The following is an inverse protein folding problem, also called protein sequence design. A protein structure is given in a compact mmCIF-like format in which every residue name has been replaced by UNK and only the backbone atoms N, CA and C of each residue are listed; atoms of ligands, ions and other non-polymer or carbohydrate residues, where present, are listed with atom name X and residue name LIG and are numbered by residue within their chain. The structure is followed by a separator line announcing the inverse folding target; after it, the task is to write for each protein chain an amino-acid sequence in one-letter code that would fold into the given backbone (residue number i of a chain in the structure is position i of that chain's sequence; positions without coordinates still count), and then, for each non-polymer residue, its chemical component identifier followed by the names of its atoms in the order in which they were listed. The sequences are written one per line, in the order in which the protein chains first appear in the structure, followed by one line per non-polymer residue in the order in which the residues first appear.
data_IF_353056150524
#
_entry.id   IF_353056150524
#
_cell.length_a   1.000
_cell.length_b   1.000
_cell.length_c   1.000
_cell.angle_alpha   90.00
_cell.angle_beta   90.00
_cell.angle_gamma   90.00
#
_symmetry.space_group_name_H-M   'P 1'
#
loop_
_entity.id
_entity.type
_entity.pdbx_description
1 polymer ?
#
# COMPACT_ATOMS: atom_id res chain seq x y z
N UNK A 1 -16.18 0.87 24.57
CA UNK A 1 -16.27 0.62 23.22
C UNK A 1 -16.81 -0.88 23.01
N UNK A 2 -17.08 -1.37 22.21
CA UNK A 2 -17.56 -2.47 21.87
C UNK A 2 -16.36 -3.17 21.46
N UNK A 3 -16.25 -4.77 21.66
CA UNK A 3 -15.41 -5.11 21.28
C UNK A 3 -15.56 -5.36 19.25
N UNK A 4 -16.43 -5.30 18.61
CA UNK A 4 -16.81 -5.45 17.68
C UNK A 4 -16.00 -4.22 16.77
N UNK A 5 -16.27 -2.70 17.55
CA UNK A 5 -15.70 -1.25 17.20
C UNK A 5 -14.36 -2.02 17.47
N UNK A 6 -13.70 -2.50 18.42
CA UNK A 6 -12.29 -2.85 18.67
C UNK A 6 -11.81 -3.65 17.68
N UNK A 7 -12.24 -4.38 17.36
CA UNK A 7 -11.76 -5.32 16.17
C UNK A 7 -11.95 -4.56 15.03
N UNK A 8 -12.69 -4.19 14.66
CA UNK A 8 -12.60 -2.81 13.26
C UNK A 8 -11.73 -2.04 13.09
N UNK A 9 -11.66 -0.95 14.14
CA UNK A 9 -10.87 -0.01 14.03
C UNK A 9 -8.98 -0.38 14.78
N UNK A 10 -9.21 -1.51 15.16
CA UNK A 10 -7.67 -2.12 14.97
C UNK A 10 -6.62 -2.14 14.64
N UNK A 11 -4.96 -1.75 14.44
CA UNK A 11 -4.67 -1.31 13.09
C UNK A 11 -4.88 -0.40 11.85
N UNK A 12 -6.43 0.04 11.91
CA UNK A 12 -7.44 0.35 10.70
C UNK A 12 -6.33 2.07 10.55
N UNK A 13 -5.71 2.61 11.01
CA UNK A 13 -4.92 4.06 10.46
C UNK A 13 -3.57 3.73 10.28
N UNK A 14 -2.95 4.33 9.30
CA UNK A 14 -2.27 4.33 8.44
C UNK A 14 -2.05 5.94 8.82
N UNK A 15 -0.63 6.21 8.65
CA UNK A 15 -0.07 7.34 9.20
C UNK A 15 0.73 7.73 7.75
N UNK A 16 -0.11 9.23 6.86
CA UNK A 16 0.21 9.51 5.86
C UNK A 16 0.80 11.20 5.77
N UNK A 17 1.71 11.91 6.73
CA UNK A 17 1.73 12.87 7.51
C UNK A 17 2.74 13.55 6.42
N UNK A 18 3.22 13.26 5.26
CA UNK A 18 3.95 13.12 4.14
C UNK A 18 3.27 13.98 2.51
N UNK A 19 1.56 13.64 3.17
CA UNK A 19 0.76 13.39 2.01
C UNK A 19 0.00 15.30 2.07
N UNK A 20 -0.94 15.70 0.82
CA UNK A 20 -1.18 16.81 1.52
C UNK A 20 -2.97 16.11 2.24
N UNK A 21 -3.45 16.60 3.35
CA UNK A 21 -3.38 18.51 3.66
C UNK A 21 -1.99 18.68 4.63
N UNK A 22 -1.46 17.55 4.74
CA UNK A 22 -0.76 17.85 5.96
C UNK A 22 0.66 18.50 5.16
N UNK A 23 1.13 17.10 4.65
CA UNK A 23 2.64 17.38 3.71
C UNK A 23 3.33 18.17 4.57
N UNK A 24 3.81 17.03 5.35
CA UNK A 24 4.86 17.28 6.49
C UNK A 24 5.92 17.23 5.95
N UNK A 25 7.13 17.91 6.42
CA UNK A 25 8.71 17.46 6.46
C UNK A 25 8.93 16.17 6.93
N UNK A 26 9.89 15.14 6.54
CA UNK A 26 10.26 13.55 7.15
C UNK A 26 10.48 13.77 8.30
N UNK A 27 11.58 14.56 9.02
CA UNK A 27 11.64 15.06 10.22
C UNK A 27 10.25 15.29 11.44
N UNK A 28 9.54 16.18 10.76
CA UNK A 28 8.21 15.54 11.86
C UNK A 28 7.01 14.98 11.00
N UNK A 29 7.29 14.37 9.94
CA UNK A 29 6.33 13.03 9.98
C UNK A 29 6.56 11.81 10.90
N UNK A 30 8.10 11.37 10.80
CA UNK A 30 8.82 10.52 12.19
C UNK A 30 8.43 10.72 13.46
N UNK A 31 8.72 12.09 13.68
CA UNK A 31 8.29 12.31 15.17
C UNK A 31 6.88 12.53 15.42
N UNK A 32 5.97 12.71 14.54
CA UNK A 32 4.69 12.83 14.79
C UNK A 32 3.85 10.93 15.04
N UNK A 33 4.59 10.59 13.90
CA UNK A 33 4.14 9.36 14.11
C UNK A 33 4.83 7.98 15.09
N UNK A 34 6.23 8.32 15.95
CA UNK A 34 6.14 8.33 17.38
C UNK A 34 5.95 8.52 18.43
N UNK A 35 5.57 10.02 18.60
CA UNK A 35 4.51 10.22 19.14
C UNK A 35 3.02 9.28 19.09
N UNK A 36 2.44 9.14 18.09
CA UNK A 36 1.14 8.41 18.30
C UNK A 36 1.42 6.82 18.79
N UNK A 37 2.27 6.36 18.07
CA UNK A 37 2.83 4.85 18.54
C UNK A 37 3.06 4.93 19.98
N UNK A 38 3.16 5.83 20.73
CA UNK A 38 3.58 5.61 22.21
C UNK A 38 2.16 6.24 22.99
N UNK A 39 1.22 6.68 21.68
CA UNK A 39 -0.40 7.24 23.38
C UNK A 39 -1.15 6.15 23.24
N UNK A 40 -1.79 6.42 24.39
CA UNK A 40 -2.76 5.43 24.88
C UNK A 40 -3.96 4.56 23.61
N UNK A 41 -3.84 5.52 22.48
CA UNK A 41 -4.41 5.39 21.12
C UNK A 41 -3.64 4.58 19.94
N UNK A 42 -2.52 4.00 20.43
CA UNK A 42 -1.74 3.26 19.22
C UNK A 42 -2.05 2.36 18.45
N UNK A 43 -2.82 1.35 19.72
CA UNK A 43 -4.03 0.48 18.75
C UNK A 43 -4.42 0.30 17.56
N UNK A 44 -4.90 1.36 17.13
CA UNK A 44 -5.04 2.24 15.85
C UNK A 44 -4.45 2.28 14.79
N UNK A 45 -3.33 2.64 15.21
CA UNK A 45 -2.29 2.85 14.49
C UNK A 45 -1.05 2.01 13.78
N UNK A 46 -1.71 1.82 12.22
CA UNK A 46 -0.65 0.92 11.47
C UNK A 46 0.92 1.02 10.97
N UNK A 47 1.05 1.71 9.81
CA UNK A 47 1.77 1.82 8.82
C UNK A 47 2.44 3.02 8.84
N UNK A 48 3.25 3.82 8.73
CA UNK A 48 3.65 4.60 7.95
C UNK A 48 4.22 4.61 6.36
N UNK A 49 3.19 5.56 5.95
CA UNK A 49 2.88 5.81 4.37
C UNK A 49 3.98 6.29 4.08
N UNK A 50 5.42 6.04 3.14
CA UNK A 50 6.71 6.79 2.46
C UNK A 50 6.87 6.24 0.82
N UNK A 51 6.87 7.08 0.37
CA UNK A 51 7.41 7.69 -1.24
C UNK A 51 8.81 6.33 -1.17
N UNK A 52 8.85 5.46 -2.14
CA UNK A 52 9.99 5.12 -2.52
C UNK A 52 11.26 5.94 -2.84
N UNK A 53 11.02 6.66 -3.55
CA UNK A 53 12.29 8.05 -3.46
C UNK A 53 12.73 8.39 -1.97
N UNK A 54 11.95 8.23 -0.75
CA UNK A 54 12.20 8.69 0.54
C UNK A 54 12.70 8.29 1.43
N UNK A 55 12.99 6.74 0.70
CA UNK A 55 13.41 5.90 1.97
C UNK A 55 14.72 5.98 2.69
N UNK A 56 15.31 6.84 1.44
CA UNK A 56 17.10 6.99 1.91
C UNK A 56 16.45 8.49 3.22
N UNK A 57 15.38 9.40 3.17
CA UNK A 57 15.60 10.35 3.89
C UNK A 57 14.55 10.06 5.43
N UNK A 58 13.84 9.03 4.93
CA UNK A 58 13.54 8.73 6.86
C UNK A 58 14.65 7.71 7.40
N UNK A 59 15.22 6.92 6.32
CA UNK A 59 16.22 6.28 7.21
C UNK A 59 17.13 6.91 8.14
N UNK A 60 17.92 8.01 7.24
CA UNK A 60 18.77 9.05 7.72
C UNK A 60 17.67 9.40 9.78
N UNK A 61 16.33 10.02 9.57
CA UNK A 61 15.81 10.65 10.47
C UNK A 61 15.28 9.79 11.44
N UNK A 62 14.88 8.48 11.06
CA UNK A 62 14.74 7.62 12.12
C UNK A 62 15.48 6.78 12.97
N UNK A 63 16.80 6.71 12.66
CA UNK A 63 17.88 5.90 13.11
C UNK A 63 18.61 6.60 14.28
N UNK A 64 17.28 7.71 15.29
CA UNK A 64 17.83 7.68 16.39
C UNK A 64 16.30 7.50 17.51
N UNK A 65 15.52 7.43 16.82
CA UNK A 65 14.33 7.47 17.06
C UNK A 65 13.44 6.22 17.91
N UNK A 66 14.15 4.83 17.33
CA UNK A 66 13.92 3.81 17.72
C UNK A 66 14.44 3.22 19.28
N UNK A 67 13.01 3.25 20.10
CA UNK A 67 13.04 3.08 20.98
C UNK A 67 12.66 1.66 21.15
N UNK A 68 13.50 0.80 22.04
CA UNK A 68 13.19 -1.48 22.56
C UNK A 68 11.52 -1.54 22.36
N UNK A 69 10.75 -1.13 20.99
CA UNK A 69 9.83 -1.64 20.67
C UNK A 69 10.24 -2.11 19.52
N UNK A 70 8.58 -3.08 18.84
CA UNK A 70 8.51 -3.55 17.53
C UNK A 70 9.15 -2.38 16.72
N UNK A 71 9.44 -3.41 15.46
CA UNK A 71 9.33 -2.93 14.16
C UNK A 71 8.59 -1.23 13.13
N UNK A 72 9.09 -0.34 12.84
CA UNK A 72 8.29 0.41 12.00
C UNK A 72 7.52 -0.36 11.29
N UNK A 73 6.20 -0.44 10.82
CA UNK A 73 5.66 -1.03 9.81
C UNK A 73 5.63 0.14 8.80
N UNK A 74 6.03 0.04 7.74
CA UNK A 74 6.13 0.46 6.71
C UNK A 74 5.42 0.31 5.34
N UNK A 75 4.49 1.14 4.56
CA UNK A 75 3.41 1.37 3.38
C UNK A 75 4.15 2.07 1.85
N UNK A 76 4.72 0.99 1.48
CA UNK A 76 5.86 1.97 0.40
C UNK A 76 4.82 2.70 -1.02
N UNK A 77 4.88 3.63 -1.01
CA UNK A 77 4.02 3.93 -2.23
C UNK A 77 5.31 4.58 -3.79
N UNK A 78 5.19 3.38 -4.91
CA UNK A 78 5.99 3.48 -5.91
C UNK A 78 5.53 4.73 -6.56
N UNK A 79 6.68 4.92 -7.81
CA UNK A 79 7.01 6.26 -8.65
C UNK A 79 5.59 5.94 -9.42
N UNK A 80 4.99 6.84 -10.01
CA UNK A 80 3.94 7.07 -10.87
C UNK A 80 4.54 7.53 -12.39
N UNK A 81 4.06 6.24 -13.30
CA UNK A 81 4.58 6.47 -14.81
C UNK A 81 3.01 6.82 -15.36
N UNK A 82 3.08 7.52 -16.69
CA UNK A 82 2.14 8.24 -17.45
C UNK A 82 2.22 7.35 -18.29
N UNK A 83 3.09 6.78 -18.45
CA UNK A 83 3.30 5.55 -19.98
C UNK A 83 3.95 3.96 -19.37
N UNK A 84 3.45 2.80 -20.25
CA UNK A 84 4.13 1.43 -19.74
C UNK A 84 5.16 1.46 -19.44
N UNK A 85 6.01 1.68 -20.63
CA UNK A 85 7.80 1.79 -21.04
C UNK A 85 8.38 2.56 -19.16
N UNK A 86 7.79 3.74 -18.62
CA UNK A 86 8.35 4.33 -17.91
C UNK A 86 8.07 3.63 -16.30
N UNK A 87 6.88 2.83 -16.35
CA UNK A 87 6.23 1.76 -15.29
C UNK A 87 7.30 0.78 -15.30
N UNK A 88 7.44 0.31 -16.23
CA UNK A 88 8.61 -1.03 -15.91
C UNK A 88 9.93 -0.52 -15.37
N UNK A 89 10.71 0.29 -15.87
CA UNK A 89 11.63 1.21 -15.17
C UNK A 89 11.47 1.49 -13.66
N UNK A 90 10.50 2.27 -13.34
CA UNK A 90 10.20 2.73 -12.00
C UNK A 90 9.65 1.74 -11.25
N UNK A 91 8.85 0.66 -11.34
CA UNK A 91 9.29 -0.48 -10.80
C UNK A 91 10.54 -1.08 -10.24
N UNK A 92 11.26 -1.14 -11.04
CA UNK A 92 12.35 -2.07 -10.96
C UNK A 92 13.39 -1.39 -10.27
N UNK A 93 13.54 0.77 -10.08
CA UNK A 93 14.18 1.45 -9.49
C UNK A 93 12.99 1.07 -8.01
N UNK A 94 11.90 0.98 -7.81
CA UNK A 94 11.41 1.12 -6.22
C UNK A 94 11.96 -0.37 -5.92
N UNK A 95 11.63 -1.42 -6.22
CA UNK A 95 12.01 -2.59 -5.65
C UNK A 95 13.27 -2.78 -5.45
N UNK A 96 14.33 -2.00 -5.84
CA UNK A 96 15.59 -2.06 -5.33
C UNK A 96 15.90 -1.15 -4.39
N UNK A 97 15.34 0.08 -4.41
CA UNK A 97 14.98 1.08 -3.17
C UNK A 97 14.68 -0.01 -2.10
N UNK A 98 13.46 -0.30 -1.98
CA UNK A 98 12.98 -1.35 -0.88
C UNK A 98 13.84 -2.45 -0.76
N UNK A 99 14.49 -2.79 -1.61
CA UNK A 99 15.29 -4.04 -0.69
C UNK A 99 16.31 -3.51 0.13
N UNK A 100 16.97 -2.67 -0.56
CA UNK A 100 18.35 -1.82 -0.11
C UNK A 100 17.82 -1.40 1.29
N UNK A 101 16.76 -0.60 1.60
CA UNK A 101 16.37 -0.20 2.66
C UNK A 101 15.90 -1.29 3.74
N UNK A 102 15.50 -2.49 3.27
CA UNK A 102 15.08 -3.84 4.06
C UNK A 102 16.53 -4.14 4.52
N UNK A 103 17.17 -4.50 3.76
CA UNK A 103 18.79 -4.44 4.17
C UNK A 103 19.25 -4.14 5.17
N UNK A 104 19.62 -2.70 5.13
CA UNK A 104 20.49 -1.78 6.16
C UNK A 104 19.40 -1.79 7.30
N UNK A 105 18.48 -2.06 7.24
CA UNK A 105 17.21 -1.83 8.53
C UNK A 105 16.75 -3.21 9.16
N UNK A 106 17.44 -4.06 9.52
CA UNK A 106 17.04 -5.68 9.50
C UNK A 106 16.25 -5.19 10.93
N UNK A 107 15.20 -6.14 11.22
CA UNK A 107 14.46 -5.97 12.34
C UNK A 107 13.90 -4.71 13.06
N UNK A 108 14.65 -3.34 12.00
CA UNK A 108 13.72 -2.31 13.04
C UNK A 108 12.63 -2.18 12.19
N UNK A 109 13.02 -2.30 10.97
CA UNK A 109 11.60 -1.74 9.86
C UNK A 109 11.27 -3.27 9.26
N UNK A 110 10.25 -3.42 9.06
CA UNK A 110 9.05 -4.15 8.15
C UNK A 110 7.91 -3.21 7.27
N UNK A 111 8.54 -3.86 5.93
CA UNK A 111 7.61 -2.93 4.34
C UNK A 111 6.39 -4.14 4.74
N UNK A 112 5.54 -3.41 4.86
CA UNK A 112 4.31 -4.74 5.02
C UNK A 112 3.36 -4.26 3.50
N UNK A 113 3.51 -3.14 3.30
CA UNK A 113 2.61 -3.20 2.01
C UNK A 113 3.90 -1.99 0.64
N UNK A 114 3.21 -2.65 -0.65
CA UNK A 114 3.71 -1.75 -1.26
C UNK A 114 2.53 -1.52 -2.86
N UNK A 115 2.65 -0.03 -2.63
CA UNK A 115 1.48 0.46 -3.83
C UNK A 115 2.32 1.09 -5.31
N UNK A 116 1.50 0.53 -6.26
CA UNK A 116 1.56 1.16 -7.31
C UNK A 116 0.55 1.45 -8.46
N UNK A 117 0.58 2.59 -8.76
CA UNK A 117 -0.22 2.71 -9.87
C UNK A 117 0.41 2.64 -11.45
N UNK A 118 -0.89 1.60 -11.67
CA UNK A 118 -0.94 1.54 -13.34
C UNK A 118 -1.08 3.06 -14.56
N UNK A 119 -0.26 2.69 -15.16
CA UNK A 119 -0.56 3.89 -15.57
C UNK A 119 -1.45 2.83 -17.52
N UNK A 120 -2.38 4.00 -17.31
CA UNK A 120 -3.02 4.10 -18.72
C UNK A 120 -2.33 3.18 -19.67
N UNK A 121 -3.30 2.09 -20.75
CA UNK A 121 -3.07 1.18 -21.74
C UNK A 121 -2.09 0.43 -21.61
N UNK A 122 -1.71 0.27 -20.38
CA UNK A 122 -0.68 -0.80 -19.86
C UNK A 122 -1.52 -2.25 -19.65
N UNK A 123 -2.83 -2.11 -19.25
CA UNK A 123 -4.11 -3.64 -19.41
C UNK A 123 -3.84 -4.34 -20.93
N UNK A 124 -3.82 -3.66 -21.97
CA UNK A 124 -3.92 -3.81 -23.48
C UNK A 124 -2.45 -4.40 -23.93
N UNK A 125 -1.80 -4.21 -22.73
CA UNK A 125 0.75 -4.83 -23.04
C UNK A 125 0.17 -5.85 -22.04
N UNK A 126 -0.01 -7.26 -22.39
CA UNK A 126 -0.09 -8.32 -21.14
C UNK A 126 1.20 -8.75 -20.98
N UNK A 127 2.37 -8.79 -21.77
CA UNK A 127 3.47 -8.71 -21.56
C UNK A 127 4.32 -7.97 -20.98
N UNK A 128 3.81 -6.70 -20.86
CA UNK A 128 4.73 -5.54 -19.85
C UNK A 128 4.08 -6.11 -18.29
N UNK A 129 2.84 -5.80 -18.39
CA UNK A 129 1.76 -6.28 -17.44
C UNK A 129 2.51 -7.02 -16.33
N UNK A 130 2.84 -8.35 -16.98
CA UNK A 130 3.51 -9.64 -16.64
C UNK A 130 4.76 -9.72 -16.05
N UNK A 131 5.29 -8.88 -16.86
CA UNK A 131 7.05 -8.38 -16.39
C UNK A 131 6.85 -6.98 -15.35
N UNK A 132 5.82 -6.12 -14.83
CA UNK A 132 5.51 -5.51 -13.93
C UNK A 132 5.60 -6.50 -13.01
N UNK A 133 4.74 -7.32 -13.08
CA UNK A 133 4.34 -8.36 -12.16
C UNK A 133 5.26 -8.96 -11.31
N UNK A 134 6.23 -9.29 -12.14
CA UNK A 134 7.23 -9.88 -11.88
C UNK A 134 8.59 -9.42 -11.35
N UNK A 135 8.38 -8.23 -11.27
CA UNK A 135 9.54 -7.04 -10.75
C UNK A 135 9.13 -7.23 -9.74
N UNK A 136 7.92 -7.21 -9.06
CA UNK A 136 7.78 -7.21 -7.29
C UNK A 136 7.82 -8.50 -6.50
N UNK A 137 8.06 -9.94 -7.55
CA UNK A 137 8.13 -10.95 -6.77
C UNK A 137 9.57 -10.80 -5.88
N UNK A 138 10.25 -9.99 -6.37
CA UNK A 138 11.82 -9.90 -6.25
C UNK A 138 12.21 -9.26 -4.82
N UNK A 139 11.15 -8.45 -4.14
CA UNK A 139 11.09 -7.81 -2.76
C UNK A 139 11.26 -9.02 -2.13
N UNK A 140 12.48 -8.07 -1.30
CA UNK A 140 13.13 -8.97 0.12
C UNK A 140 12.35 -8.70 1.11
N UNK A 141 12.09 -9.60 2.24
CA UNK A 141 11.62 -9.74 3.27
C UNK A 141 12.58 -10.23 4.33
N UNK A 142 12.20 -9.63 5.80
CA UNK A 142 13.31 -10.55 6.57
C UNK A 142 12.30 -11.65 7.43
N UNK A 143 12.32 -13.05 7.45
CA UNK A 143 11.80 -13.97 7.73
C UNK A 143 11.13 -14.55 9.35
N UNK A 144 12.71 -13.23 9.83
CA UNK A 144 12.29 -13.12 11.50
C UNK A 144 11.28 -11.92 12.24
N UNK A 145 10.79 -11.21 11.50
CA UNK A 145 9.67 -10.20 11.62
C UNK A 145 8.36 -10.52 11.12
N UNK A 146 7.21 -9.94 11.45
CA UNK A 146 6.15 -10.07 11.28
C UNK A 146 5.49 -9.01 10.75
N UNK A 147 4.73 -8.50 9.57
CA UNK A 147 4.55 -9.78 8.51
C UNK A 147 5.84 -10.23 7.71
N UNK A 148 5.38 -12.30 7.51
CA UNK A 148 6.55 -12.66 6.42
C UNK A 148 6.56 -12.40 5.46
N UNK A 149 5.88 -11.62 5.08
CA UNK A 149 5.38 -11.37 3.40
C UNK A 149 4.76 -9.52 3.14
N UNK A 150 5.36 -9.34 2.33
CA UNK A 150 5.16 -7.97 1.37
C UNK A 150 3.59 -7.76 0.75
N UNK A 151 2.39 -6.60 1.03
CA UNK A 151 1.00 -7.17 0.38
C UNK A 151 1.45 -5.93 -0.62
N UNK A 152 1.37 -6.12 -2.13
CA UNK A 152 1.24 -5.32 -3.21
C UNK A 152 -0.12 -5.25 -3.81
N UNK A 153 -0.10 -3.83 -4.06
CA UNK A 153 -1.63 -3.51 -4.59
C UNK A 153 -1.45 -2.48 -5.62
N UNK A 154 -1.93 -2.90 -7.09
CA UNK A 154 -2.06 -2.08 -7.83
C UNK A 154 -3.09 -1.10 -7.91
N UNK A 155 -2.95 -0.05 -8.27
CA UNK A 155 -3.74 0.89 -8.22
C UNK A 155 -4.20 1.16 -9.78
N UNK A 156 -5.73 0.56 -9.75
CA UNK A 156 -5.49 0.69 -10.85
C UNK A 156 -6.47 2.22 -11.35
N UNK A 157 -6.87 3.16 -12.38
CA UNK A 157 -7.21 4.41 -12.90
C UNK A 157 -8.09 3.79 -13.83
N UNK A 158 -9.82 3.98 -13.06
CA UNK A 158 -10.57 3.35 -14.76
C UNK A 158 -11.13 4.17 -15.83
N UNK A 159 -10.32 3.63 -16.62
CA UNK A 159 -10.36 4.48 -18.04
C UNK A 159 -12.01 4.19 -18.67
N UNK A 160 -11.94 4.59 -19.95
CA UNK A 160 -13.37 4.17 -20.79
C UNK A 160 -13.54 2.60 -21.28
N UNK A 161 -12.08 2.27 -21.18
CA UNK A 161 -12.69 0.50 -20.91
C UNK A 161 -12.13 -0.23 -20.38
N UNK A 162 -12.46 0.63 -18.73
CA UNK A 162 -12.58 -0.04 -17.66
C UNK A 162 -13.11 -1.64 -17.36
N UNK A 163 -13.82 -1.93 -18.11
CA UNK A 163 -14.17 -3.34 -17.82
C UNK A 163 -13.31 -4.52 -18.45
N UNK A 164 -12.83 -4.53 -19.89
CA UNK A 164 -11.80 -5.01 -19.99
C UNK A 164 -10.30 -4.92 -19.56
N UNK A 165 -10.13 -3.50 -19.13
CA UNK A 165 -8.85 -3.30 -18.48
C UNK A 165 -8.48 -4.06 -16.68
N UNK A 166 -10.11 -4.43 -15.83
CA UNK A 166 -10.10 -4.64 -14.61
C UNK A 166 -10.03 -6.19 -15.07
N UNK A 167 -10.47 -6.91 -16.10
CA UNK A 167 -11.00 -8.41 -15.94
C UNK A 167 -9.33 -8.71 -16.50
N UNK A 168 -8.86 -7.94 -17.35
CA UNK A 168 -6.99 -8.20 -17.96
C UNK A 168 -5.97 -8.34 -16.54
N UNK A 169 -6.22 -7.20 -15.77
CA UNK A 169 -5.85 -7.00 -14.96
C UNK A 169 -5.93 -7.98 -13.57
N UNK A 170 -6.66 -8.19 -13.31
CA UNK A 170 -7.34 -9.01 -12.13
C UNK A 170 -6.51 -10.80 -12.50
N UNK A 171 -7.22 -10.93 -13.89
CA UNK A 171 -6.29 -12.45 -14.28
C UNK A 171 -4.96 -12.07 -14.18
N UNK A 172 -4.26 -11.15 -14.48
CA UNK A 172 -2.45 -11.48 -14.73
C UNK A 172 -2.48 -11.82 -13.14
N UNK A 173 -2.59 -10.92 -12.06
CA UNK A 173 -2.13 -10.93 -10.88
C UNK A 173 -2.75 -12.47 -10.29
N UNK A 174 -4.04 -13.06 -10.53
CA UNK A 174 -4.62 -14.44 -10.15
C UNK A 174 -4.08 -15.46 -10.47
N UNK A 175 -3.41 -15.49 -11.76
CA UNK A 175 -2.33 -15.85 -12.48
C UNK A 175 -0.87 -16.24 -11.75
N UNK A 176 -0.58 -14.70 -11.72
CA UNK A 176 1.02 -14.65 -10.73
C UNK A 176 0.38 -14.93 -9.47
N UNK A 177 -0.45 -15.32 -8.74
CA UNK A 177 -0.43 -15.40 -7.16
C UNK A 177 -0.95 -17.15 -7.56
N UNK A 178 -1.74 -17.83 -8.22
CA UNK A 178 -1.63 -19.28 -8.56
C UNK A 178 -0.16 -19.64 -9.12
N UNK A 179 0.87 -19.28 -10.07
CA UNK A 179 2.08 -19.69 -10.18
C UNK A 179 3.19 -19.89 -9.40
N UNK A 180 2.40 -19.32 -8.00
CA UNK A 180 3.02 -19.25 -6.77
C UNK A 180 3.12 -20.54 -5.62
N UNK A 181 2.14 -21.01 -6.08
CA UNK A 181 1.48 -22.56 -5.37
C UNK A 181 2.10 -23.69 -6.20
N UNK A 182 2.51 -23.76 -7.49
CA UNK A 182 2.92 -24.91 -7.96
C UNK A 182 4.37 -25.32 -8.24
N UNK A 183 5.39 -24.32 -7.84
CA UNK A 183 6.48 -24.54 -7.89
C UNK A 183 7.22 -24.93 -5.82
N UNK A 184 8.08 -25.58 -6.25
CA UNK A 184 8.04 -25.83 -4.49
C UNK A 184 9.37 -25.45 -3.91
N UNK A 185 9.06 -23.89 -3.90
CA UNK A 185 10.06 -23.16 -2.71
C UNK A 185 8.99 -21.97 -1.97
N UNK A 186 9.46 -22.61 -0.89
CA UNK A 186 8.80 -21.77 -0.12
C UNK A 186 8.91 -20.57 0.28
N UNK A 187 9.36 -19.68 -0.83
CA UNK A 187 10.30 -18.56 -0.60
C UNK A 187 9.50 -17.43 -0.96
N UNK A 188 7.75 -17.28 -1.72
CA UNK A 188 7.38 -16.42 -2.28
C UNK A 188 7.03 -15.26 -1.06
N UNK A 189 7.99 -13.67 -0.93
CA UNK A 189 8.03 -13.11 -0.42
C UNK A 189 6.65 -11.82 -0.34
N UNK A 190 5.83 -11.85 -1.60
CA UNK A 190 4.74 -10.69 -1.48
C UNK A 190 3.46 -11.64 -1.79
N UNK A 191 2.19 -11.15 -1.79
CA UNK A 191 1.07 -11.19 -2.17
C UNK A 191 0.54 -10.10 -3.15
N UNK A 192 0.08 -10.19 -4.07
CA UNK A 192 -0.50 -9.61 -5.24
C UNK A 192 -1.74 -9.34 -5.08
N UNK A 193 -2.34 -8.10 -4.79
CA UNK A 193 -3.61 -7.59 -4.60
C UNK A 193 -4.29 -6.27 -5.78
N UNK A 194 -5.44 -6.20 -6.02
CA UNK A 194 -5.94 -4.75 -6.73
C UNK A 194 -6.59 -4.43 -6.41
N UNK A 195 -6.00 -2.60 -6.17
CA UNK A 195 -6.75 -1.21 -5.73
C UNK A 195 -7.69 -0.58 -6.75
N UNK A 196 -8.47 0.04 -6.38
CA UNK A 196 -9.14 1.18 -7.38
C UNK A 196 -9.48 2.44 -6.43
N UNK A 197 -9.16 3.73 -6.92
CA UNK A 197 -9.52 4.78 -6.10
C UNK A 197 -11.06 4.91 -5.61
N UNK A 198 -11.22 5.01 -4.78
CA UNK A 198 -12.51 6.02 -4.53
C UNK A 198 -13.74 6.76 -3.66
N UNK A 199 -11.89 7.69 -3.96
CA UNK A 199 -11.57 8.81 -3.50
C UNK A 199 -11.08 10.22 -4.41
N UNK A 200 -11.22 11.43 -4.66
CA UNK A 200 -10.80 12.78 -4.56
C UNK A 200 -12.01 13.80 -4.57
N UNK A 201 -10.75 15.22 -4.89
CA UNK A 201 -11.48 15.91 -5.04
C UNK A 201 -12.61 16.85 -5.66
N UNK A 202 -13.12 15.91 -6.89
CA UNK A 202 -14.05 16.38 -7.78
C UNK A 202 -14.32 15.30 -7.97
N UNK A 203 -16.04 14.61 -8.57
CA UNK A 203 -17.11 13.90 -8.33
C UNK A 203 -16.26 12.98 -9.09
N UNK A 204 -16.10 13.49 -10.77
CA UNK A 204 -15.51 12.32 -11.88
C UNK A 204 -14.28 11.51 -10.86
N UNK A 205 -13.93 11.12 -9.75
CA UNK A 205 -12.76 11.08 -9.74
C UNK A 205 -13.10 9.66 -8.33
N UNK A 206 -14.60 9.58 -8.22
CA UNK A 206 -15.44 8.58 -7.64
C UNK A 206 -15.86 7.72 -8.99
N UNK A 207 -15.83 6.16 -8.43
CA UNK A 207 -16.11 5.49 -9.24
C UNK A 207 -17.83 5.47 -9.36
N UNK A 208 -18.22 4.43 -10.50
CA UNK A 208 -19.65 4.49 -10.40
C UNK A 208 -19.97 2.86 -9.48
N UNK A 209 -21.41 2.78 -9.54
CA UNK A 209 -21.60 1.37 -8.60
C UNK A 209 -21.48 0.57 -9.95
N UNK A 210 -21.90 0.96 -10.68
CA UNK A 210 -21.56 -0.05 -11.77
C UNK A 210 -19.90 -1.11 -11.54
N UNK A 211 -18.83 0.33 -12.06
CA UNK A 211 -17.72 -0.17 -11.55
C UNK A 211 -17.32 -0.54 -10.19
N UNK A 212 -17.83 -0.21 -9.14
CA UNK A 212 -17.15 -0.69 -7.88
C UNK A 212 -17.71 -2.43 -8.33
N UNK A 213 -19.24 -2.75 -8.08
CA UNK A 213 -19.23 -3.84 -8.14
C UNK A 213 -18.83 -5.09 -9.50
N UNK A 214 -18.23 -4.41 -10.51
CA UNK A 214 -17.27 -5.45 -11.33
C UNK A 214 -16.06 -5.42 -10.80
N UNK A 215 -15.16 -4.38 -10.36
CA UNK A 215 -14.06 -4.93 -9.49
C UNK A 215 -14.56 -5.73 -8.30
N UNK A 216 -15.06 -5.30 -7.47
CA UNK A 216 -15.69 -6.94 -6.47
C UNK A 216 -15.86 -7.80 -6.69
N UNK A 217 -16.89 -8.22 -8.05
CA UNK A 217 -16.81 -9.28 -8.30
C UNK A 217 -15.85 -10.27 -9.35
N UNK A 218 -15.23 -9.25 -9.99
CA UNK A 218 -14.02 -10.04 -10.65
C UNK A 218 -12.73 -10.24 -9.51
N UNK A 219 -12.75 -9.65 -8.76
CA UNK A 219 -11.92 -9.97 -7.49
C UNK A 219 -12.39 -11.17 -6.88
N UNK A 220 -13.47 -11.36 -6.52
CA UNK A 220 -14.02 -12.37 -5.88
C UNK A 220 -14.01 -13.42 -6.81
N UNK A 221 -14.08 -14.08 -8.00
CA UNK A 221 -14.30 -14.54 -9.24
C UNK A 221 -12.91 -15.09 -8.84
N UNK A 222 -11.84 -14.71 -9.00
CA UNK A 222 -10.78 -15.00 -9.36
C UNK A 222 -9.78 -14.95 -7.29
N UNK A 223 -10.49 -15.09 -6.94
CA UNK A 223 -9.92 -14.77 -5.60
C UNK A 223 -8.59 -13.69 -5.51
N UNK A 224 -8.93 -12.88 -5.77
CA UNK A 224 -7.81 -11.60 -5.61
C UNK A 224 -7.61 -10.71 -4.44
N UNK A 225 -7.07 -10.72 -3.93
CA UNK A 225 -6.95 -9.25 -2.46
C UNK A 225 -7.65 -8.32 -3.30
N UNK A 226 -8.78 -8.00 -2.60
CA UNK A 226 -9.21 -6.28 -2.82
C UNK A 226 -8.90 -5.61 -1.91
N UNK A 227 -8.11 -4.52 -2.17
CA UNK A 227 -8.40 -3.18 -1.27
C UNK A 227 -8.76 -1.63 -1.76
N UNK A 228 -9.35 -0.75 -0.90
CA UNK A 228 -9.48 0.36 -1.17
C UNK A 228 -11.10 0.29 -0.42
N UNK A 229 -11.33 1.05 0.60
CA UNK A 229 -12.15 1.97 0.93
C UNK A 229 -11.50 2.76 2.00
N UNK A 230 -12.35 4.36 1.78
CA UNK A 230 -11.96 4.87 2.55
C UNK A 230 -10.15 5.97 1.96
N UNK A 231 -10.60 7.38 1.37
CA UNK A 231 -9.95 8.65 1.32
C UNK A 231 -9.35 9.35 2.38
N UNK A 232 -8.57 9.93 2.61
CA UNK A 232 -7.84 10.76 4.06
C UNK A 232 -9.15 10.49 4.47
N UNK A 233 -9.54 10.30 5.59
CA UNK A 233 -10.48 11.05 6.41
C UNK A 233 -9.78 12.21 7.14
N UNK A 234 -10.32 13.26 6.17
CA UNK A 234 -10.33 14.41 7.06
C UNK A 234 -11.47 14.56 8.09
N UNK A 235 -10.53 14.23 9.52
CA UNK A 235 -11.68 13.71 10.70
C UNK A 235 -12.77 12.58 10.53
N UNK A 236 -12.29 11.52 10.99
CA UNK A 236 -13.21 10.72 11.17
C UNK A 236 -13.87 10.55 12.65
N UNK A 237 -12.66 11.07 13.51
CA UNK A 237 -13.39 11.67 15.19
C UNK A 237 -12.73 12.66 15.29
N UNK A 238 -13.98 14.12 15.43
CA UNK A 238 -13.93 15.04 16.22
C UNK A 238 -13.40 14.72 17.61
N UNK A 239 -12.90 14.19 18.51
CA UNK A 239 -12.27 14.11 19.97
C UNK A 239 -12.50 15.95 19.68
N UNK A 240 -13.13 16.58 20.69
CA UNK A 240 -13.37 17.99 21.46
C UNK A 240 -12.15 18.28 21.57
N UNK A 241 -10.67 17.93 21.34
CA UNK A 241 -9.47 18.77 21.61
C UNK A 241 -8.69 19.39 20.10
N UNK A 242 -8.79 20.55 20.08
CA UNK A 242 -8.14 21.48 18.84
C UNK A 242 -6.69 20.71 18.43
N UNK A 243 -6.92 20.61 16.66
CA UNK A 243 -5.95 19.93 16.04
C UNK A 243 -5.08 18.87 15.89
N UNK A 244 -5.23 18.32 14.58
CA UNK A 244 -4.68 16.42 14.17
C UNK A 244 -5.06 16.82 13.02
N UNK A 245 -3.53 16.76 12.34
CA UNK A 245 -3.67 15.82 10.60
C UNK A 245 -4.24 15.13 10.69
N UNK A 246 -4.99 14.95 9.45
CA UNK A 246 -5.61 13.75 8.13
C UNK A 246 -4.77 12.37 8.70
N UNK A 247 -5.88 11.42 8.77
CA UNK A 247 -5.69 9.59 9.54
C UNK A 247 -6.35 9.38 7.80
N UNK A 248 -5.29 7.99 7.79
CA UNK A 248 -5.50 6.92 6.89
C UNK A 248 -6.29 6.07 7.22
N UNK A 249 -7.24 5.54 6.35
CA UNK A 249 -8.07 4.18 6.76
C UNK A 249 -7.23 3.16 6.17
N UNK A 250 -6.77 1.91 6.84
CA UNK A 250 -6.31 0.66 6.03
C UNK A 250 -6.92 -0.03 6.04
N UNK A 251 -7.69 -1.09 4.79
CA UNK A 251 -8.82 -1.74 4.13
C UNK A 251 -8.93 -2.91 5.51
N UNK A 252 -10.68 -3.08 4.75
CA UNK A 252 -11.07 -4.20 5.48
C UNK A 252 -10.77 -5.44 4.24
N UNK A 253 -10.51 -6.39 4.84
CA UNK A 253 -10.44 -7.98 3.81
C UNK A 253 -11.80 -7.85 4.04
N UNK A 254 -12.35 -8.43 2.68
CA UNK A 254 -13.89 -9.09 2.84
C UNK A 254 -13.31 -10.45 2.08
#
# INVERSE_FOLDING_TARGET
MTQSLRALMEKAIDYAGLFPPANLPMEKAVADYNGYRECPNSWMLSRFICPTTRLSEFEETYAGLLKKREPYLISTLGRKADEPDLFLEYVQKDVEAINRFVECNVEKVVVDAFELCLPPGLASQPEKLEKGLDSVSKIKIHHATSPSRVTVYYEVTLSLSWQEDIDSIIRAIARQNRSSITQSTSDKTSIVGFKFRCGGIKAEQFPSVEQVVCCVKSCINERVRLTGIFMHIKNPLRATRSQTPGFYFPTMVF
#
